data_IF_075188213822
#
_entry.id   IF_075188213822
#
_cell.length_a   1.000
_cell.length_b   1.000
_cell.length_c   1.000
_cell.angle_alpha   90.00
_cell.angle_beta   90.00
_cell.angle_gamma   90.00
#
_symmetry.space_group_name_H-M   'P 1'
#
loop_
_entity.id
_entity.type
_entity.pdbx_description
1 polymer ?
#
# COMPACT_ATOMS: atom_id res chain seq x y z
N UNK A 1 -82.83 -20.40 51.42
CA UNK A 1 -82.41 -19.30 50.23
C UNK A 1 -81.38 -19.39 49.94
N UNK A 2 -80.01 -20.01 50.23
CA UNK A 2 -78.97 -20.53 50.05
C UNK A 2 -78.71 -22.33 49.26
N UNK A 3 -79.41 -22.71 49.95
CA UNK A 3 -79.06 -23.87 49.33
C UNK A 3 -79.59 -24.07 47.84
N UNK A 4 -81.25 -23.76 47.22
CA UNK A 4 -81.45 -23.04 46.15
C UNK A 4 -80.68 -21.97 44.95
N UNK A 5 -80.13 -21.44 45.82
CA UNK A 5 -78.76 -20.96 44.87
C UNK A 5 -77.81 -21.51 44.78
N UNK A 6 -77.50 -22.64 45.18
CA UNK A 6 -75.74 -23.11 45.00
C UNK A 6 -76.91 -24.71 44.25
N UNK A 7 -77.90 -24.96 44.57
CA UNK A 7 -78.28 -25.95 43.08
C UNK A 7 -78.27 -25.39 41.79
N UNK A 8 -78.91 -24.34 41.53
CA UNK A 8 -78.74 -23.57 40.58
C UNK A 8 -77.40 -22.90 40.04
N UNK A 9 -76.50 -22.78 40.74
CA UNK A 9 -75.22 -22.54 40.22
C UNK A 9 -74.37 -23.98 40.25
N UNK A 10 -74.68 -24.84 40.41
CA UNK A 10 -73.92 -26.36 40.27
C UNK A 10 -74.91 -27.14 38.89
N UNK A 11 -76.33 -26.34 38.60
CA UNK A 11 -76.64 -26.99 37.05
C UNK A 11 -76.28 -26.09 36.03
N UNK A 12 -75.89 -24.33 36.35
CA UNK A 12 -75.36 -23.89 35.50
C UNK A 12 -73.75 -24.35 35.34
N UNK A 13 -73.14 -24.45 36.06
CA UNK A 13 -71.88 -24.83 35.79
C UNK A 13 -71.80 -26.14 34.86
N UNK A 14 -72.82 -27.23 35.33
CA UNK A 14 -72.50 -28.53 34.10
C UNK A 14 -73.10 -28.50 33.08
N UNK A 15 -73.74 -27.65 32.98
CA UNK A 15 -74.49 -26.80 32.09
C UNK A 15 -73.31 -26.67 31.05
N UNK A 16 -72.51 -25.25 31.90
CA UNK A 16 -71.22 -24.79 30.72
C UNK A 16 -70.38 -25.67 30.25
N UNK A 17 -70.40 -26.36 31.41
CA UNK A 17 -68.99 -27.67 30.94
C UNK A 17 -69.71 -28.58 29.38
N UNK A 18 -70.97 -28.68 29.35
CA UNK A 18 -71.15 -29.74 28.58
C UNK A 18 -71.43 -28.78 27.29
N UNK A 19 -71.62 -27.76 27.18
CA UNK A 19 -71.34 -26.61 26.28
C UNK A 19 -70.05 -26.66 25.48
N UNK A 20 -68.97 -26.24 26.42
CA UNK A 20 -67.42 -26.36 26.13
C UNK A 20 -66.98 -28.19 25.69
N UNK A 21 -67.58 -29.25 25.77
CA UNK A 21 -67.55 -29.79 25.18
C UNK A 21 -68.36 -30.20 23.92
N UNK A 22 -69.19 -29.61 23.86
CA UNK A 22 -69.99 -29.64 22.56
C UNK A 22 -69.15 -28.64 21.61
N UNK A 23 -68.84 -27.33 22.06
CA UNK A 23 -67.97 -26.46 21.29
C UNK A 23 -66.40 -27.41 20.22
N UNK A 24 -65.66 -27.92 21.64
CA UNK A 24 -64.74 -28.54 21.10
C UNK A 24 -65.14 -29.51 20.41
N UNK A 25 -65.78 -30.47 20.23
CA UNK A 25 -66.77 -31.46 19.72
C UNK A 25 -66.66 -30.54 17.89
N UNK A 26 -67.63 -29.66 18.09
CA UNK A 26 -67.62 -29.22 16.38
C UNK A 26 -66.27 -28.65 16.68
N UNK A 27 -65.27 -27.73 16.86
CA UNK A 27 -64.07 -27.44 16.72
C UNK A 27 -63.59 -28.23 16.14
N UNK A 28 -63.83 -29.46 16.67
CA UNK A 28 -62.72 -30.20 15.86
C UNK A 28 -63.40 -31.00 14.62
N UNK A 29 -64.49 -31.29 14.45
CA UNK A 29 -65.38 -31.54 13.41
C UNK A 29 -65.00 -31.25 12.29
N UNK A 30 -64.80 -29.53 12.55
CA UNK A 30 -64.95 -28.29 11.60
C UNK A 30 -63.09 -28.42 11.08
N UNK A 31 -61.79 -28.49 11.87
CA UNK A 31 -61.14 -28.77 11.53
C UNK A 31 -60.96 -30.03 10.89
N UNK A 32 -61.22 -31.28 11.16
CA UNK A 32 -61.28 -32.64 10.16
C UNK A 32 -61.39 -32.21 9.22
N UNK A 33 -63.07 -31.37 8.76
CA UNK A 33 -63.88 -31.14 7.17
C UNK A 33 -62.56 -30.07 6.50
N UNK A 34 -62.09 -28.70 6.93
CA UNK A 34 -61.17 -28.33 6.92
C UNK A 34 -59.87 -29.18 6.21
N UNK A 35 -59.03 -30.34 6.90
CA UNK A 35 -58.22 -30.71 6.63
C UNK A 35 -58.46 -32.12 5.47
N UNK A 36 -59.61 -32.26 5.32
CA UNK A 36 -60.02 -33.29 3.90
C UNK A 36 -60.13 -32.72 2.94
N UNK A 37 -60.92 -30.86 3.19
CA UNK A 37 -61.20 -29.91 1.72
C UNK A 37 -59.56 -29.90 1.02
N UNK A 38 -58.78 -29.75 2.37
CA UNK A 38 -57.17 -29.02 1.66
C UNK A 38 -56.31 -29.97 1.41
N UNK A 39 -56.21 -31.62 1.70
CA UNK A 39 -55.65 -32.04 1.36
C UNK A 39 -54.69 -32.14 2.32
N UNK A 40 -54.22 -31.62 3.10
CA UNK A 40 -52.85 -31.29 4.19
C UNK A 40 -53.78 -31.43 5.61
N UNK A 41 -53.11 -31.81 6.92
CA UNK A 41 -53.40 -31.76 7.88
C UNK A 41 -52.91 -30.18 8.63
N UNK A 42 -53.51 -30.13 9.73
CA UNK A 42 -53.08 -28.65 10.07
C UNK A 42 -51.32 -27.87 10.59
N UNK A 43 -50.75 -29.02 10.90
CA UNK A 43 -49.42 -29.22 10.98
C UNK A 43 -48.61 -29.71 9.73
N UNK A 44 -49.17 -30.12 8.43
CA UNK A 44 -48.66 -30.16 7.40
C UNK A 44 -48.98 -28.71 6.76
N UNK A 45 -49.53 -27.76 6.97
CA UNK A 45 -50.11 -26.66 6.39
C UNK A 45 -49.42 -25.82 6.91
N UNK A 46 -49.14 -25.78 8.46
CA UNK A 46 -47.76 -25.21 8.91
C UNK A 46 -46.65 -25.14 8.94
N UNK A 47 -46.13 -26.88 8.34
CA UNK A 47 -44.67 -26.68 7.93
C UNK A 47 -44.54 -26.50 6.52
N UNK A 48 -45.50 -26.46 5.73
CA UNK A 48 -45.04 -25.97 3.85
C UNK A 48 -44.94 -24.16 4.25
N UNK A 49 -46.28 -23.76 5.39
CA UNK A 49 -46.13 -22.25 5.42
C UNK A 49 -44.59 -21.48 5.87
N UNK A 50 -44.19 -22.16 7.18
CA UNK A 50 -42.55 -22.08 7.30
C UNK A 50 -41.61 -22.29 6.29
N UNK A 51 -41.83 -23.05 5.41
CA UNK A 51 -40.64 -23.39 4.50
C UNK A 51 -40.74 -22.41 3.27
N UNK A 52 -42.03 -22.74 3.11
CA UNK A 52 -42.29 -20.95 2.04
C UNK A 52 -41.67 -19.57 2.64
N UNK A 53 -42.04 -19.49 3.95
CA UNK A 53 -41.72 -17.83 4.37
C UNK A 53 -40.03 -18.28 4.78
N UNK A 54 -39.17 -19.52 5.25
CA UNK A 54 -37.89 -19.45 5.32
C UNK A 54 -37.16 -18.95 4.16
N UNK A 55 -37.93 -19.62 3.04
CA UNK A 55 -37.41 -19.39 1.30
C UNK A 55 -37.76 -17.65 0.94
N UNK A 56 -38.21 -17.02 1.33
CA UNK A 56 -38.68 -15.67 1.24
C UNK A 56 -37.79 -15.16 2.03
N UNK A 57 -37.94 -15.40 3.26
CA UNK A 57 -36.69 -14.31 3.84
C UNK A 57 -35.30 -14.67 3.51
N UNK A 58 -34.76 -15.68 3.03
CA UNK A 58 -33.43 -16.30 2.45
C UNK A 58 -33.47 -15.31 1.53
N UNK A 59 -34.07 -15.65 0.36
CA UNK A 59 -33.90 -14.72 -0.98
C UNK A 59 -34.32 -13.46 -0.65
N UNK A 60 -34.79 -12.16 0.52
CA UNK A 60 -34.82 -11.22 0.54
C UNK A 60 -32.99 -10.74 1.37
N UNK A 61 -33.15 -11.52 2.18
CA UNK A 61 -31.60 -11.22 3.02
C UNK A 61 -30.55 -11.43 2.31
N UNK A 62 -30.63 -12.58 1.20
CA UNK A 62 -29.32 -12.09 0.31
C UNK A 62 -29.29 -10.83 -0.99
N UNK A 63 -30.72 -10.67 -1.43
CA UNK A 63 -30.92 -9.11 -2.15
C UNK A 63 -30.38 -8.19 -1.43
N UNK A 64 -30.82 -8.11 -0.34
CA UNK A 64 -30.28 -6.85 0.62
C UNK A 64 -28.69 -6.88 0.90
N UNK A 65 -28.44 -8.25 1.15
CA UNK A 65 -26.38 -8.48 1.86
C UNK A 65 -25.74 -8.23 -0.31
N UNK A 66 -26.35 -8.34 -1.43
CA UNK A 66 -25.80 -8.06 -2.30
C UNK A 66 -25.99 -6.32 -2.45
N UNK A 67 -27.06 -6.06 -2.28
CA UNK A 67 -27.28 -4.45 -2.80
C UNK A 67 -26.18 -3.67 -1.72
N UNK A 68 -26.33 -4.06 -0.22
CA UNK A 68 -25.24 -3.09 0.52
C UNK A 68 -23.71 -3.42 0.20
N UNK A 69 -23.68 -4.65 -0.26
CA UNK A 69 -22.26 -4.70 -0.95
C UNK A 69 -21.75 -4.15 -2.05
N UNK A 70 -22.86 -3.86 -2.86
CA UNK A 70 -22.60 -2.88 -4.04
C UNK A 70 -22.57 -1.24 -3.34
N UNK A 71 -23.89 -0.98 -2.61
CA UNK A 71 -23.39 0.37 -2.56
C UNK A 71 -21.81 0.39 -1.34
N UNK A 72 -21.86 -0.54 -0.55
CA UNK A 72 -20.00 -0.64 -0.03
C UNK A 72 -19.03 0.03 -1.20
N UNK A 73 -18.89 -0.74 -2.14
CA UNK A 73 -17.93 -0.95 -3.03
C UNK A 73 -18.06 0.35 -3.89
N UNK A 74 -19.04 1.21 -4.13
CA UNK A 74 -18.97 2.21 -4.97
C UNK A 74 -18.71 3.29 -3.84
N UNK A 75 -19.01 3.81 -2.89
CA UNK A 75 -18.89 3.99 -1.64
C UNK A 75 -17.09 4.87 -1.41
N UNK A 76 -16.66 3.39 -1.56
CA UNK A 76 -15.56 2.66 -1.11
C UNK A 76 -14.48 3.70 -2.41
N UNK A 77 -14.96 2.96 -3.86
CA UNK A 77 -14.02 3.46 -5.07
C UNK A 77 -14.13 5.07 -5.17
N UNK A 78 -15.79 5.58 -4.84
CA UNK A 78 -15.87 7.13 -4.43
C UNK A 78 -14.75 7.79 -3.94
N UNK A 79 -14.33 7.18 -3.13
CA UNK A 79 -14.04 8.17 -1.24
C UNK A 79 -11.85 7.84 -2.51
N UNK A 80 -11.93 6.35 -2.75
CA UNK A 80 -10.89 6.32 -3.10
C UNK A 80 -10.01 7.21 -4.29
N UNK A 81 -10.44 7.68 -4.94
CA UNK A 81 -10.96 8.35 -6.57
C UNK A 81 -10.76 10.03 -5.87
N UNK A 82 -11.26 10.00 -4.84
CA UNK A 82 -11.33 11.77 -4.50
C UNK A 82 -10.08 11.87 -3.20
N UNK A 83 -9.58 10.96 -2.54
CA UNK A 83 -8.08 10.61 -1.76
C UNK A 83 -7.21 10.92 -2.69
N UNK A 84 -6.93 10.06 -3.67
CA UNK A 84 -6.20 10.41 -5.00
C UNK A 84 -6.42 11.31 -5.66
N UNK A 85 -7.14 12.11 -6.14
CA UNK A 85 -7.52 13.67 -6.70
C UNK A 85 -6.81 14.24 -5.90
N UNK A 86 -7.38 14.57 -4.51
CA UNK A 86 -6.08 15.24 -3.67
C UNK A 86 -5.04 15.00 -3.37
N UNK A 87 -4.35 14.09 -3.51
CA UNK A 87 -3.17 13.64 -2.94
C UNK A 87 -2.21 14.07 -4.33
N UNK A 88 -2.68 13.72 -5.50
CA UNK A 88 -2.29 14.06 -7.27
C UNK A 88 -2.16 15.59 -7.33
N UNK A 89 -3.05 16.51 -6.51
CA UNK A 89 -3.81 17.83 -6.57
C UNK A 89 -2.50 18.42 -5.47
N UNK A 90 -2.15 18.24 -3.95
CA UNK A 90 -0.82 18.29 -3.74
C UNK A 90 0.49 18.01 -4.08
N UNK A 91 0.91 17.33 -4.44
CA UNK A 91 1.88 16.20 -5.03
C UNK A 91 2.68 17.01 -6.49
N UNK A 92 1.19 17.52 -7.13
CA UNK A 92 1.70 17.95 -8.44
C UNK A 92 2.63 19.22 -8.63
N UNK A 93 2.31 19.73 -8.00
CA UNK A 93 3.77 21.44 -7.50
C UNK A 93 4.70 20.90 -7.15
N UNK A 94 5.04 19.81 -6.29
CA UNK A 94 6.73 19.67 -5.59
C UNK A 94 7.00 18.59 -6.37
N UNK A 95 6.59 17.91 -7.71
CA UNK A 95 7.17 16.95 -7.78
C UNK A 95 7.98 16.84 -9.35
N UNK A 96 8.00 18.41 -9.58
CA UNK A 96 8.78 18.77 -10.83
C UNK A 96 10.33 19.17 -10.58
N UNK A 97 10.40 19.41 -9.14
CA UNK A 97 11.72 20.51 -9.13
C UNK A 97 12.65 19.08 -8.55
N UNK A 98 12.14 19.15 -7.85
CA UNK A 98 13.06 17.71 -6.72
C UNK A 98 14.13 16.24 -7.28
N UNK A 99 13.05 16.43 -8.45
CA UNK A 99 13.88 14.74 -9.09
C UNK A 99 14.98 15.17 -9.74
N UNK A 100 15.17 15.80 -10.52
CA UNK A 100 15.98 16.30 -11.43
C UNK A 100 17.10 16.85 -11.58
N UNK A 101 17.17 17.94 -10.61
CA UNK A 101 17.82 18.80 -9.76
C UNK A 101 18.34 18.92 -8.26
N UNK A 102 19.84 19.61 -7.92
CA UNK A 102 19.96 19.85 -6.59
C UNK A 102 20.77 21.20 -6.98
N UNK A 103 20.72 21.76 -5.79
CA UNK A 103 21.34 23.04 -5.63
C UNK A 103 22.34 23.15 -4.42
N UNK A 104 23.70 23.49 -4.80
CA UNK A 104 25.28 23.61 -3.99
C UNK A 104 25.06 25.08 -3.78
N UNK A 105 25.07 25.59 -2.24
CA UNK A 105 24.93 27.50 -2.02
C UNK A 105 26.61 27.27 -1.83
N UNK A 106 27.11 28.64 -2.39
CA UNK A 106 28.05 29.38 -2.89
C UNK A 106 28.47 29.94 -1.50
N UNK A 107 29.50 30.37 -1.13
CA UNK A 107 29.72 31.04 0.06
C UNK A 107 29.66 33.12 -0.66
N UNK A 108 30.19 33.28 -1.86
CA UNK A 108 29.86 34.21 -2.83
C UNK A 108 30.23 33.92 -4.27
N UNK A 109 29.69 34.99 -4.92
CA UNK A 109 29.53 34.71 -6.19
C UNK A 109 30.87 34.83 -7.29
N UNK A 110 31.88 35.10 -6.97
CA UNK A 110 33.07 34.61 -6.86
C UNK A 110 33.68 33.44 -6.75
N UNK A 111 33.03 32.63 -6.55
CA UNK A 111 33.42 31.31 -6.52
C UNK A 111 32.79 30.41 -7.86
N UNK A 112 32.06 31.04 -8.73
CA UNK A 112 31.36 30.81 -9.56
C UNK A 112 32.15 30.87 -10.99
N UNK A 113 32.89 31.96 -10.76
CA UNK A 113 34.30 32.07 -11.67
C UNK A 113 35.48 30.89 -11.68
N UNK A 114 35.40 30.94 -10.38
CA UNK A 114 36.48 29.47 -9.77
C UNK A 114 36.16 28.55 -10.20
N UNK A 115 34.79 27.86 -10.29
CA UNK A 115 34.28 26.80 -10.38
C UNK A 115 34.53 26.59 -12.03
N UNK A 116 34.29 27.79 -13.18
CA UNK A 116 34.04 27.71 -14.67
C UNK A 116 35.22 27.41 -14.50
N UNK A 117 36.20 28.18 -14.65
CA UNK A 117 37.68 28.21 -14.42
C UNK A 117 38.22 28.55 -15.91
N UNK A 118 39.41 29.15 -16.45
CA UNK A 118 39.79 29.76 -17.59
C UNK A 118 39.17 29.06 -18.36
N UNK A 119 38.25 29.39 -19.36
CA UNK A 119 37.76 28.91 -20.57
C UNK A 119 36.76 27.49 -20.15
N UNK A 120 36.10 27.62 -18.95
CA UNK A 120 35.29 26.60 -18.46
C UNK A 120 35.92 25.38 -18.38
N UNK A 121 37.52 25.18 -18.31
CA UNK A 121 38.39 23.77 -18.05
C UNK A 121 37.28 23.42 -16.71
N UNK A 122 37.60 23.76 -15.46
CA UNK A 122 36.94 23.20 -14.60
C UNK A 122 35.69 22.88 -14.58
N UNK A 123 34.74 23.49 -15.35
CA UNK A 123 33.03 23.26 -15.46
C UNK A 123 33.67 21.41 -15.68
N UNK A 124 34.15 21.56 -17.10
CA UNK A 124 34.07 20.58 -17.93
C UNK A 124 34.62 19.05 -17.37
N UNK A 125 35.66 19.18 -16.33
CA UNK A 125 36.45 18.40 -16.19
C UNK A 125 35.51 17.96 -15.06
N UNK A 126 34.55 18.38 -14.35
CA UNK A 126 33.81 17.96 -12.84
C UNK A 126 32.38 17.45 -13.73
N UNK A 127 31.59 18.18 -15.13
CA UNK A 127 30.85 17.28 -15.75
C UNK A 127 31.13 16.43 -16.24
N UNK A 128 32.57 15.72 -17.12
CA UNK A 128 33.00 14.74 -17.87
C UNK A 128 33.39 13.40 -16.81
N UNK A 129 33.19 14.07 -15.22
CA UNK A 129 33.87 12.82 -14.52
C UNK A 129 32.58 12.35 -13.60
N UNK A 130 31.49 13.06 -13.62
CA UNK A 130 30.46 12.87 -12.82
C UNK A 130 29.48 12.56 -13.88
N UNK A 131 29.06 13.00 -14.91
CA UNK A 131 28.09 12.44 -16.11
C UNK A 131 26.73 13.45 -15.47
N UNK A 132 27.20 14.74 -14.98
CA UNK A 132 26.18 15.97 -14.50
C UNK A 132 26.14 16.79 -14.78
N UNK A 133 25.50 17.71 -15.55
CA UNK A 133 25.33 19.23 -16.00
C UNK A 133 25.53 19.99 -14.84
N UNK A 134 26.41 21.02 -14.60
CA UNK A 134 26.57 22.37 -13.89
C UNK A 134 25.87 23.60 -14.61
N UNK A 135 24.38 24.28 -13.84
CA UNK A 135 23.74 25.21 -14.37
C UNK A 135 24.53 26.03 -13.77
N UNK A 136 25.18 27.61 -14.37
CA UNK A 136 25.46 28.79 -13.56
C UNK A 136 24.90 29.88 -13.97
N UNK A 137 23.89 30.11 -13.82
CA UNK A 137 23.00 31.21 -14.22
C UNK A 137 23.18 32.59 -13.25
N UNK A 138 22.35 33.54 -13.27
CA UNK A 138 22.22 34.50 -12.61
C UNK A 138 22.16 34.06 -10.80
N UNK A 139 21.54 33.37 -10.55
CA UNK A 139 20.75 32.78 -8.91
C UNK A 139 22.04 33.29 -8.51
N UNK A 140 21.74 34.32 -7.26
CA UNK A 140 22.82 34.94 -6.22
C UNK A 140 23.43 33.34 -5.77
N UNK A 141 24.78 33.18 -5.42
CA UNK A 141 25.31 32.39 -4.20
C UNK A 141 25.19 30.56 -4.71
N UNK A 142 24.45 30.63 -5.92
CA UNK A 142 24.16 29.07 -6.09
C UNK A 142 24.73 28.54 -7.45
N UNK A 143 24.58 27.51 -7.24
CA UNK A 143 24.83 26.44 -8.60
C UNK A 143 23.83 25.47 -8.61
N UNK A 144 23.39 25.09 -9.54
CA UNK A 144 22.39 23.93 -10.16
C UNK A 144 23.21 22.68 -10.65
N UNK A 145 22.75 21.79 -10.23
CA UNK A 145 22.71 20.05 -10.45
C UNK A 145 21.78 19.61 -11.20
N UNK A 146 21.95 19.45 -12.31
CA UNK A 146 21.32 18.42 -13.40
C UNK A 146 21.82 17.02 -13.23
N UNK A 147 20.64 15.99 -12.94
CA UNK A 147 20.95 14.75 -13.78
C UNK A 147 19.84 13.99 -13.26
N UNK A 148 19.67 13.17 -13.84
CA UNK A 148 18.14 11.97 -14.03
C UNK A 148 18.75 10.93 -12.88
N UNK A 149 20.39 10.77 -12.84
CA UNK A 149 20.91 9.70 -11.93
C UNK A 149 21.19 10.44 -10.27
N UNK A 150 20.13 10.42 -9.64
CA UNK A 150 20.47 10.76 -8.25
C UNK A 150 21.58 10.39 -7.56
N UNK A 151 22.52 9.37 -8.17
CA UNK A 151 23.45 9.02 -7.14
C UNK A 151 24.58 9.77 -7.89
N UNK A 152 25.00 9.98 -9.13
CA UNK A 152 25.80 10.78 -9.78
C UNK A 152 25.52 12.33 -9.47
N UNK A 153 24.49 13.49 -9.04
CA UNK A 153 24.08 13.90 -9.00
C UNK A 153 24.38 14.66 -7.07
N UNK A 154 24.39 13.29 -6.97
CA UNK A 154 24.83 13.45 -4.69
C UNK A 154 26.52 13.46 -5.14
N UNK A 155 27.71 12.37 -6.07
CA UNK A 155 28.64 12.90 -5.99
C UNK A 155 29.13 14.40 -6.40
N UNK A 156 28.57 14.71 -7.39
CA UNK A 156 28.66 16.04 -8.23
C UNK A 156 28.91 17.15 -7.03
N UNK A 157 27.36 16.93 -5.94
CA UNK A 157 26.85 17.64 -4.71
C UNK A 157 28.27 17.60 -4.02
N UNK A 158 28.48 16.37 -3.27
CA UNK A 158 29.53 16.44 -2.51
C UNK A 158 31.01 17.02 -2.90
N UNK A 159 31.22 16.76 -3.87
CA UNK A 159 32.42 16.78 -4.56
C UNK A 159 32.69 18.46 -4.80
N UNK A 160 31.75 19.29 -5.61
CA UNK A 160 31.57 20.55 -5.33
C UNK A 160 31.87 21.39 -4.07
N UNK A 161 30.84 20.59 -2.97
CA UNK A 161 31.39 21.28 -1.45
C UNK A 161 32.31 21.23 -0.90
N UNK A 162 32.86 19.86 -1.18
CA UNK A 162 34.71 20.00 -0.82
C UNK A 162 35.61 20.67 -1.48
N UNK A 163 35.41 20.85 -2.84
CA UNK A 163 36.03 22.09 -3.66
C UNK A 163 35.80 23.21 -3.17
N UNK A 164 34.57 23.58 -2.83
CA UNK A 164 34.67 25.31 -2.11
C UNK A 164 35.06 25.10 -0.57
N UNK A 165 35.20 24.38 0.13
CA UNK A 165 35.78 24.08 1.39
C UNK A 165 37.33 23.78 1.19
N UNK A 166 37.89 23.59 0.55
CA UNK A 166 39.09 23.69 0.03
C UNK A 166 39.81 24.87 -0.43
N UNK A 167 38.79 25.20 -1.18
CA UNK A 167 39.23 26.49 -2.17
C UNK A 167 40.21 26.31 -3.03
N UNK A 168 40.67 25.15 -3.43
CA UNK A 168 41.40 24.69 -4.66
C UNK A 168 40.68 24.29 -5.78
N UNK A 169 40.72 25.54 -6.77
CA UNK A 169 39.88 24.59 -7.59
C UNK A 169 40.60 24.22 -9.47
N UNK A 170 41.25 23.18 -9.25
CA UNK A 170 41.69 22.93 -10.57
C UNK A 170 41.79 21.39 -10.90
N UNK A 171 41.74 21.07 -12.36
CA UNK A 171 41.23 19.54 -12.68
C UNK A 171 42.00 18.26 -12.10
N UNK A 172 43.30 18.38 -11.42
CA UNK A 172 43.96 16.78 -10.42
C UNK A 172 43.56 17.05 -9.02
N UNK A 173 42.63 18.19 -8.85
CA UNK A 173 42.14 18.10 -7.68
C UNK A 173 40.77 18.03 -7.90
N UNK A 174 40.21 18.13 -8.53
CA UNK A 174 38.64 18.10 -8.69
C UNK A 174 38.74 15.82 -9.28
N UNK A 175 39.50 15.96 -10.03
CA UNK A 175 39.60 14.32 -9.99
C UNK A 175 39.49 13.75 -8.49
N UNK A 176 40.51 14.24 -7.79
CA UNK A 176 40.58 13.43 -6.57
C UNK A 176 39.28 13.53 -5.91
N UNK A 177 38.77 14.84 -5.38
CA UNK A 177 37.63 14.66 -5.07
C UNK A 177 36.38 14.08 -5.32
N UNK A 178 36.38 13.98 -7.09
CA UNK A 178 35.02 13.45 -7.47
C UNK A 178 35.53 11.84 -7.05
N UNK A 179 36.56 11.13 -7.05
CA UNK A 179 36.89 10.48 -6.55
C UNK A 179 36.84 9.54 -4.97
N UNK A 180 37.01 10.70 -4.23
CA UNK A 180 36.59 10.47 -3.09
C UNK A 180 35.49 10.58 -2.48
N UNK A 181 34.76 11.33 -3.15
CA UNK A 181 33.57 11.54 -3.04
C UNK A 181 32.38 10.31 -3.50
N UNK A 182 32.95 9.57 -4.76
CA UNK A 182 32.19 7.91 -5.07
C UNK A 182 32.34 6.76 -4.13
N UNK A 183 33.51 7.21 -3.15
CA UNK A 183 33.78 6.28 -2.54
C UNK A 183 32.80 6.28 -1.44
N UNK A 184 32.44 7.51 -0.86
CA UNK A 184 31.82 8.21 0.44
C UNK A 184 30.65 8.11 0.23
N UNK A 185 29.92 8.14 -1.05
CA UNK A 185 28.23 7.61 -1.72
C UNK A 185 28.49 6.11 -1.59
N UNK A 186 29.27 5.38 -2.09
CA UNK A 186 29.26 3.84 -2.33
C UNK A 186 29.20 3.70 -0.74
N UNK A 187 29.98 4.18 0.05
CA UNK A 187 29.77 3.42 1.61
C UNK A 187 28.89 3.75 2.12
N UNK A 188 28.16 5.00 2.20
CA UNK A 188 26.46 5.35 2.42
C UNK A 188 25.77 4.46 2.01
N UNK A 189 25.50 4.26 0.59
CA UNK A 189 24.61 3.05 -0.11
C UNK A 189 24.68 2.14 0.69
N UNK A 190 25.96 1.15 0.90
CA UNK A 190 25.98 -0.04 1.64
C UNK A 190 25.60 0.55 2.83
N UNK A 191 26.07 0.72 4.00
CA UNK A 191 25.50 1.10 4.96
C UNK A 191 24.25 1.58 5.55
N UNK A 192 23.50 2.28 4.10
CA UNK A 192 21.90 2.62 3.98
C UNK A 192 21.23 1.15 4.11
N UNK A 193 21.67 0.41 2.82
CA UNK A 193 20.92 -1.17 2.61
C UNK A 193 21.22 -1.72 3.88
N UNK A 194 22.12 -2.03 4.28
CA UNK A 194 22.57 -2.68 5.91
C UNK A 194 21.30 -2.58 6.79
N UNK A 195 21.21 -1.17 6.77
CA UNK A 195 20.99 -0.33 7.98
C UNK A 195 19.10 -0.96 7.86
N UNK A 196 18.37 -1.19 6.86
CA UNK A 196 17.12 -0.75 6.68
C UNK A 196 17.47 -2.40 6.35
N UNK A 197 17.99 -3.27 6.35
CA UNK A 197 17.62 -5.10 6.76
C UNK A 197 18.10 -5.23 8.03
N UNK A 198 18.63 -4.28 8.78
CA UNK A 198 18.83 -4.85 9.89
C UNK A 198 17.55 -3.90 10.80
N UNK A 199 16.49 -2.83 10.52
CA UNK A 199 15.26 -2.23 11.13
C UNK A 199 14.25 -2.98 10.75
N UNK A 200 14.52 -3.91 9.68
CA UNK A 200 13.38 -4.32 9.48
C UNK A 200 13.43 -6.01 10.02
N UNK A 201 14.66 -6.35 10.14
CA UNK A 201 14.58 -7.64 10.88
C UNK A 201 15.14 -8.84 9.74
N UNK A 202 15.33 -8.51 8.48
CA UNK A 202 15.11 -9.34 7.62
C UNK A 202 16.69 -9.83 7.58
N UNK A 203 16.94 -11.39 7.09
CA UNK A 203 18.39 -11.77 6.99
C UNK A 203 18.43 -12.91 5.78
N UNK A 204 19.74 -12.70 5.39
CA UNK A 204 20.03 -13.83 4.15
C UNK A 204 19.71 -13.24 2.54
N UNK A 205 19.54 -11.73 2.37
CA UNK A 205 19.73 -11.17 1.18
C UNK A 205 21.19 -10.89 1.01
N UNK A 206 21.59 -11.44 -0.53
CA UNK A 206 22.46 -11.11 -1.32
C UNK A 206 22.98 -9.23 -0.70
N UNK A 207 23.99 -9.54 -0.61
CA UNK A 207 25.09 -8.08 -0.77
C UNK A 207 24.85 -7.53 -1.76
N UNK A 208 24.46 -7.58 -3.10
CA UNK A 208 24.27 -6.89 -4.02
C UNK A 208 22.45 -6.34 -4.19
N UNK A 209 22.08 -7.13 -3.59
CA UNK A 209 20.29 -6.68 -3.69
C UNK A 209 20.04 -5.42 -2.11
N UNK A 210 21.43 -5.74 -1.34
CA UNK A 210 20.97 -4.64 -0.03
C UNK A 210 22.17 -3.62 -0.61
N UNK A 211 22.95 -3.48 -1.53
CA UNK A 211 23.56 -2.44 -2.38
C UNK A 211 22.40 -1.37 -2.86
N UNK A 212 21.63 -2.55 -3.93
CA UNK A 212 20.61 -1.84 -4.44
C UNK A 212 19.32 -1.13 -3.44
N UNK A 213 19.05 -2.22 -2.42
CA UNK A 213 18.36 -1.34 -1.19
C UNK A 213 18.60 0.00 -0.93
N UNK A 214 20.10 0.05 -0.95
CA UNK A 214 20.76 1.49 -0.44
C UNK A 214 20.68 2.25 -1.31
N UNK A 215 20.70 2.20 -2.59
CA UNK A 215 20.53 3.51 -3.83
C UNK A 215 19.36 3.92 -3.72
N UNK A 216 17.99 3.63 -3.02
CA UNK A 216 17.16 3.76 -3.16
C UNK A 216 17.09 5.22 -2.04
N UNK A 217 17.87 5.40 -0.73
CA UNK A 217 18.44 6.44 -0.64
C UNK A 217 18.22 7.78 -1.26
N UNK A 218 18.48 7.58 -2.24
CA UNK A 218 18.69 8.83 -3.19
C UNK A 218 17.65 9.16 -3.83
N UNK A 219 16.96 8.38 -3.94
CA UNK A 219 15.69 8.37 -5.20
C UNK A 219 14.42 8.79 -4.38
N UNK A 220 14.04 9.67 -4.78
CA UNK A 220 12.20 10.39 -4.10
C UNK A 220 11.49 9.68 -5.12
N UNK A 221 9.97 9.49 -4.99
CA UNK A 221 9.40 9.88 -5.68
C UNK A 221 7.46 9.63 -5.18
N UNK A 222 6.90 10.47 -5.78
CA UNK A 222 5.99 11.44 -5.12
C UNK A 222 6.08 11.54 -3.86
N UNK A 223 7.08 12.44 -3.31
CA UNK A 223 7.71 13.69 -2.70
C UNK A 223 7.93 12.71 -1.43
N UNK A 224 8.23 11.48 -1.63
CA UNK A 224 8.77 10.02 -0.31
C UNK A 224 9.96 9.37 -0.86
N UNK A 225 10.77 9.80 0.02
CA UNK A 225 12.04 8.82 -0.09
C UNK A 225 12.02 7.67 -0.18
N UNK A 226 12.18 6.44 -1.15
CA UNK A 226 11.82 5.59 -1.39
C UNK A 226 12.26 4.23 -0.67
N UNK A 227 13.89 4.60 -0.16
CA UNK A 227 13.76 3.72 0.82
C UNK A 227 13.42 3.58 2.22
N UNK A 228 13.07 4.98 2.66
CA UNK A 228 11.76 5.18 3.69
C UNK A 228 11.02 3.97 3.44
N UNK A 229 10.05 4.70 2.53
CA UNK A 229 9.28 4.06 2.11
C UNK A 229 8.89 2.31 2.27
N UNK A 230 9.62 1.84 1.47
CA UNK A 230 10.30 0.62 1.33
C UNK A 230 10.40 -0.13 2.77
N UNK A 231 11.08 0.45 3.85
CA UNK A 231 10.74 0.11 4.96
C UNK A 231 9.63 -0.06 5.96
N UNK A 232 9.07 1.26 5.68
CA UNK A 232 7.46 1.51 6.08
C UNK A 232 6.95 0.49 5.48
N UNK A 233 6.52 0.43 4.42
CA UNK A 233 5.50 -0.85 3.99
C UNK A 233 6.43 -2.71 4.31
N UNK A 234 7.35 -2.33 4.65
CA UNK A 234 7.73 -3.65 5.11
C UNK A 234 7.20 -3.82 6.27
N UNK A 235 7.38 -2.77 7.42
CA UNK A 235 6.90 -3.08 8.56
C UNK A 235 5.69 -3.27 8.45
N UNK A 236 4.62 -2.51 7.94
CA UNK A 236 3.27 -2.83 7.64
C UNK A 236 2.71 -3.98 7.11
N UNK A 237 3.12 -4.64 6.34
CA UNK A 237 3.31 -5.94 5.86
C UNK A 237 3.44 -6.95 6.95
N UNK A 238 4.57 -6.74 7.81
CA UNK A 238 4.83 -7.38 8.97
C UNK A 238 3.80 -7.84 9.55
N UNK A 239 3.18 -6.46 10.31
CA UNK A 239 2.00 -6.02 11.22
C UNK A 239 0.95 -6.71 10.61
N UNK A 240 0.17 -6.85 9.07
CA UNK A 240 -0.96 -7.30 8.80
C UNK A 240 -0.72 -8.96 8.46
N UNK A 241 0.64 -9.15 7.93
CA UNK A 241 0.73 -10.70 8.60
C UNK A 241 0.56 -11.33 9.70
N UNK A 242 0.96 -10.48 10.69
CA UNK A 242 0.92 -11.03 12.03
C UNK A 242 -0.45 -11.53 12.13
N UNK A 243 -1.44 -10.14 11.91
CA UNK A 243 -2.88 -10.48 12.78
C UNK A 243 -3.38 -11.64 11.15
N UNK A 244 -3.19 -11.85 10.28
CA UNK A 244 -3.87 -12.85 9.39
C UNK A 244 -3.01 -13.99 9.60
N UNK A 245 -2.19 -14.22 10.62
CA UNK A 245 -1.66 -15.68 10.95
C UNK A 245 -0.85 -16.31 9.72
N UNK A 246 0.20 -15.26 8.87
CA UNK A 246 0.90 -15.92 8.05
C UNK A 246 1.77 -15.49 8.06
N UNK A 247 2.89 -16.38 7.17
CA UNK A 247 4.28 -15.82 7.69
C UNK A 247 5.03 -14.09 7.04
N UNK A 248 4.88 -13.32 8.32
CA UNK A 248 5.42 -12.21 8.75
C UNK A 248 6.86 -11.89 7.95
N UNK A 249 7.64 -12.81 8.32
CA UNK A 249 8.96 -12.27 8.11
C UNK A 249 9.26 -12.55 6.03
N UNK A 250 8.28 -13.03 5.51
CA UNK A 250 7.79 -13.40 4.22
C UNK A 250 7.65 -12.21 3.80
N UNK A 251 6.24 -11.43 4.44
CA UNK A 251 5.37 -10.39 4.02
C UNK A 251 6.40 -9.34 4.22
N UNK A 252 7.55 -8.81 4.97
CA UNK A 252 8.21 -7.98 5.67
C UNK A 252 9.44 -7.82 4.43
N UNK A 253 9.90 -9.22 4.26
CA UNK A 253 10.59 -9.22 2.68
C UNK A 253 10.17 -8.41 1.38
N UNK A 254 8.92 -8.96 1.03
CA UNK A 254 8.49 -9.00 0.24
C UNK A 254 8.13 -7.27 -0.07
N UNK A 255 7.56 -6.74 0.96
CA UNK A 255 7.31 -5.55 1.35
C UNK A 255 8.45 -4.43 0.99
N UNK A 256 9.89 -4.95 1.76
CA UNK A 256 10.85 -4.08 1.83
C UNK A 256 11.27 -4.26 0.04
N UNK A 257 11.32 -5.28 -0.66
CA UNK A 257 11.87 -5.45 -2.06
C UNK A 257 10.92 -5.15 -3.30
N UNK A 258 9.80 -4.32 -2.65
CA UNK A 258 8.55 -4.36 -3.60
C UNK A 258 9.09 -3.31 -4.70
N UNK A 259 9.47 -2.26 -4.18
CA UNK A 259 10.16 -1.38 -5.23
C UNK A 259 12.13 -1.34 -5.32
N UNK A 260 12.30 -2.20 -5.60
CA UNK A 260 14.02 -2.47 -5.61
C UNK A 260 14.34 -2.34 -7.15
N UNK A 261 13.33 -2.34 -8.33
CA UNK A 261 13.69 -2.15 -9.65
C UNK A 261 13.71 -0.62 -9.69
N UNK A 262 12.92 0.35 -8.77
CA UNK A 262 13.37 1.92 -8.89
C UNK A 262 15.19 2.07 -9.08
N UNK A 263 15.66 1.25 -8.37
CA UNK A 263 17.02 1.19 -8.09
C UNK A 263 18.13 1.48 -9.57
N UNK A 264 17.22 0.87 -10.32
CA UNK A 264 17.80 0.65 -12.19
C UNK A 264 17.40 1.35 -13.22
N UNK A 265 16.32 2.19 -12.68
CA UNK A 265 15.19 2.60 -13.91
C UNK A 265 16.19 3.82 -14.56
N UNK A 266 17.16 4.44 -14.20
CA UNK A 266 18.05 4.89 -14.82
C UNK A 266 19.06 5.06 -15.66
N UNK A 267 18.98 3.26 -15.67
CA UNK A 267 20.66 2.36 -16.36
C UNK A 267 20.22 1.91 -17.19
N UNK A 268 18.43 1.52 -16.67
CA UNK A 268 18.07 0.63 -18.00
C UNK A 268 16.39 0.59 -18.44
N UNK A 269 16.58 0.62 -19.76
CA UNK A 269 15.14 0.83 -20.12
C UNK A 269 13.85 -0.28 -19.47
N UNK A 270 12.65 -0.08 -19.11
CA UNK A 270 11.99 -0.40 -18.12
C UNK A 270 10.89 -0.25 -17.50
N UNK A 271 9.99 -0.66 -16.97
CA UNK A 271 9.43 -0.38 -15.87
C UNK A 271 9.81 -1.24 -14.24
N UNK A 272 9.83 0.08 -13.15
CA UNK A 272 10.34 -0.41 -12.37
C UNK A 272 9.91 -1.53 -11.81
N UNK A 273 8.71 -2.18 -11.86
CA UNK A 273 8.41 -3.63 -11.53
C UNK A 273 8.76 -4.79 -12.47
N UNK A 274 9.08 -4.33 -13.65
CA UNK A 274 9.52 -5.30 -14.69
C UNK A 274 11.26 -5.95 -14.26
N UNK A 275 12.05 -4.58 -13.85
CA UNK A 275 12.95 -4.62 -13.40
C UNK A 275 12.97 -5.47 -12.06
N UNK A 276 12.48 -5.18 -10.99
CA UNK A 276 11.92 -5.46 -9.66
C UNK A 276 12.33 -6.96 -9.44
N UNK A 277 11.44 -7.71 -10.57
CA UNK A 277 11.09 -8.88 -10.92
C UNK A 277 12.25 -9.27 -11.52
N UNK A 278 13.02 -9.09 -12.47
CA UNK A 278 13.98 -9.43 -12.78
C UNK A 278 15.20 -9.79 -11.94
N UNK A 279 15.40 -8.10 -11.14
CA UNK A 279 16.35 -8.50 -9.82
C UNK A 279 16.12 -9.87 -8.90
N UNK A 280 15.02 -9.73 -8.57
CA UNK A 280 14.46 -10.88 -7.52
C UNK A 280 14.65 -12.10 -8.07
N UNK A 281 14.33 -12.76 -9.69
CA UNK A 281 14.74 -13.79 -10.18
C UNK A 281 16.42 -14.02 -9.97
N UNK A 282 16.91 -13.18 -10.65
CA UNK A 282 18.55 -12.80 -10.95
C UNK A 282 19.19 -13.44 -9.41
N UNK A 283 18.59 -13.00 -7.97
CA UNK A 283 19.17 -13.35 -6.65
C UNK A 283 18.54 -14.57 -6.31
N UNK A 284 17.47 -14.94 -7.36
CA UNK A 284 17.28 -16.27 -6.37
C UNK A 284 16.44 -15.74 -5.32
N UNK A 285 15.30 -15.31 -5.05
CA UNK A 285 13.90 -14.61 -4.24
C UNK A 285 12.80 -15.40 -4.06
N UNK A 286 12.25 -15.51 -3.21
CA UNK A 286 11.23 -16.26 -2.96
C UNK A 286 9.78 -16.30 -3.57
N UNK A 287 9.10 -17.22 -4.93
CA UNK A 287 8.29 -16.86 -5.48
C UNK A 287 7.44 -16.34 -5.03
N UNK A 288 6.87 -15.89 -3.69
CA UNK A 288 5.86 -15.40 -3.53
C UNK A 288 6.36 -13.72 -2.75
N UNK A 289 7.66 -13.45 -2.99
CA UNK A 289 8.20 -11.88 -2.76
C UNK A 289 8.21 -11.45 -4.35
N UNK A 290 8.68 -12.43 -5.29
CA UNK A 290 8.88 -11.93 -6.45
C UNK A 290 7.03 -12.07 -6.93
N UNK A 291 6.25 -12.46 -6.78
CA UNK A 291 5.12 -12.16 -7.18
C UNK A 291 4.78 -11.15 -6.48
N UNK A 292 4.94 -10.92 -5.55
CA UNK A 292 4.36 -9.37 -4.68
C UNK A 292 5.31 -8.06 -5.32
N UNK A 293 6.38 -8.53 -5.93
CA UNK A 293 7.22 -7.41 -6.51
C UNK A 293 5.97 -6.93 -8.10
N UNK A 294 5.61 -8.52 -8.60
CA UNK A 294 5.06 -7.90 -10.04
C UNK A 294 3.54 -7.62 -9.33
N UNK A 295 3.11 -7.49 -8.34
CA UNK A 295 1.53 -7.48 -8.73
C UNK A 295 1.02 -6.02 -7.78
N UNK A 296 2.33 -5.27 -7.45
CA UNK A 296 1.95 -4.28 -6.31
C UNK A 296 1.03 -3.08 -6.78
N UNK A 297 1.62 -2.73 -7.74
CA UNK A 297 0.43 -1.90 -8.66
C UNK A 297 -0.97 -2.22 -9.43
N UNK A 298 -1.19 -3.30 -8.99
CA UNK A 298 -2.46 -3.85 -9.58
C UNK A 298 -2.72 -4.22 -11.18
N UNK A 299 -1.34 -4.18 -11.75
CA UNK A 299 -1.52 -4.52 -13.01
C UNK A 299 -1.26 -6.23 -13.75
N UNK A 300 -0.83 -6.73 -12.46
CA UNK A 300 -0.87 -8.09 -12.42
C UNK A 300 -1.56 -8.83 -11.09
N UNK A 301 -2.93 -9.33 -11.33
CA UNK A 301 -3.90 -9.89 -10.28
C UNK A 301 -3.04 -10.62 -8.96
N UNK A 302 -3.15 -9.89 -7.96
CA UNK A 302 -2.54 -10.96 -6.66
C UNK A 302 -2.86 -12.38 -6.38
N UNK A 303 -1.98 -13.57 -6.40
CA UNK A 303 -2.61 -14.20 -6.27
C UNK A 303 -2.25 -15.16 -5.02
N UNK A 304 -1.48 -14.28 -4.49
CA UNK A 304 -1.04 -14.88 -2.75
C UNK A 304 -1.13 -13.74 -1.64
N UNK A 305 -1.72 -14.39 -0.57
CA UNK A 305 -1.79 -13.37 0.46
C UNK A 305 -0.53 -12.55 0.73
N UNK A 306 0.32 -12.87 0.85
CA UNK A 306 1.71 -12.43 1.26
C UNK A 306 1.52 -10.94 -0.24
N UNK A 307 1.26 -11.19 -1.59
CA UNK A 307 1.00 -9.89 -2.66
C UNK A 307 -0.19 -8.82 -2.33
N UNK A 308 -1.06 -9.22 -1.90
CA UNK A 308 -1.91 -8.64 -0.92
C UNK A 308 -1.70 -7.55 -0.15
N UNK A 309 -0.93 -8.49 0.74
CA UNK A 309 -0.53 -7.54 2.17
C UNK A 309 0.35 -6.40 1.68
N UNK A 310 1.26 -6.69 0.52
CA UNK A 310 2.41 -5.56 -0.05
C UNK A 310 1.55 -4.58 -0.71
N UNK A 311 0.68 -4.90 -1.41
CA UNK A 311 -0.08 -3.95 -1.92
C UNK A 311 -1.02 -3.09 -1.53
N UNK A 312 -1.51 -3.83 -0.03
CA UNK A 312 -2.19 -2.76 0.84
C UNK A 312 -1.37 -1.90 1.41
N UNK A 313 -0.71 -2.66 2.10
CA UNK A 313 0.87 -1.53 2.68
C UNK A 313 1.13 -0.55 1.75
N UNK A 314 1.48 -0.75 0.67
CA UNK A 314 2.21 -0.17 -0.16
C UNK A 314 0.92 1.37 -0.12
N UNK A 315 -0.09 1.20 -0.50
CA UNK A 315 -1.00 2.15 -0.99
C UNK A 315 -1.30 2.96 0.77
N UNK A 316 -1.49 2.38 1.50
CA UNK A 316 -1.56 3.18 3.10
C UNK A 316 -0.52 3.92 3.39
N UNK A 317 1.49 3.24 2.59
CA UNK A 317 1.94 4.16 2.64
C UNK A 317 2.63 5.34 1.72
N UNK A 318 1.91 5.18 0.95
CA UNK A 318 1.70 6.26 -0.24
C UNK A 318 0.94 7.67 0.02
N UNK A 319 -0.37 6.92 1.11
CA UNK A 319 -1.90 7.97 0.99
C UNK A 319 -1.19 9.03 2.39
N UNK A 320 -0.10 8.57 3.08
CA UNK A 320 0.60 9.43 4.27
C UNK A 320 0.84 10.62 3.20
N UNK A 321 0.53 11.75 4.27
CA UNK A 321 0.86 12.94 4.06
C UNK A 321 2.63 13.27 4.53
N UNK A 322 3.93 13.12 3.55
CA UNK A 322 5.05 12.77 3.62
C UNK A 322 5.52 14.24 4.56
#
# INVERSE_FOLDING_TARGET
>A
NIEHRTETLNRKIKENERLREEIEEMRQSEITKLEKVAGLTAEQAKEEMLEKLEGEIRHETAMRVIEIESEMRENADQKAKEIVSLAIQRCAADYSSEITVSVVPLPSDDMKGRIIGREGRNIRTIETLTGVDLIIDDTPEAITLSSFDPVRREVARLSLEKLINDGRIHPSRIEEMVEKSKREVENSIKQAGEKAVFEVGIHGLSGELVRMLGRLKYRTSYGQNVLVHSIEVAHLSGIIADELGVDSTLAKRAGLLHDIGKAMTQEVEGSHVQLGVDIAKKYKENKDVIHAIEAHHGDTEPRTIIAMIVQAADAISAARPG
#
